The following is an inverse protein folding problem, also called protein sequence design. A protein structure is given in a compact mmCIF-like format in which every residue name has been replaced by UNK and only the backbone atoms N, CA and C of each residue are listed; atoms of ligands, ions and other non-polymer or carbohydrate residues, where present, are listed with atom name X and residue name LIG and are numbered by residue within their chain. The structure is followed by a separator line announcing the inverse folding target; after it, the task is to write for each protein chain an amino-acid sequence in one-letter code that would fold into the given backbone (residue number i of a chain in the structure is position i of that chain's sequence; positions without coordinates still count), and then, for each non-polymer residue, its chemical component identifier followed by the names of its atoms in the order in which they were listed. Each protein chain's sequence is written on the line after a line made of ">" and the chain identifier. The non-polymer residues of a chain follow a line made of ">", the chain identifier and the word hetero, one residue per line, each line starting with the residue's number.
data_IF_683424327477
#
_entry.id   IF_683424327477
#
_cell.length_a   1.000
_cell.length_b   1.000
_cell.length_c   1.000
_cell.angle_alpha   90.00
_cell.angle_beta   90.00
_cell.angle_gamma   90.00
#
_symmetry.space_group_name_H-M   'P 1'
#
loop_
_entity.id
_entity.type
_entity.pdbx_description
1 polymer ?
#
# COMPACT_ATOMS: atom_id res chain seq x y z
N UNK A 1 11.35 4.60 0.70
CA UNK A 1 10.01 4.75 0.08
C UNK A 1 10.19 4.09 -1.92
N UNK A 2 8.97 3.78 -2.21
CA UNK A 2 9.10 3.25 -3.67
C UNK A 2 7.81 3.96 -4.29
N UNK A 3 8.01 3.96 -5.70
CA UNK A 3 6.89 4.76 -6.89
C UNK A 3 6.68 3.31 -7.56
N UNK A 4 5.72 3.88 -7.82
CA UNK A 4 4.82 2.63 -8.87
C UNK A 4 5.46 3.68 -10.49
N UNK A 5 5.97 3.29 -10.93
CA UNK A 5 5.95 3.34 -12.37
C UNK A 5 5.19 3.01 -13.30
N UNK A 6 3.94 2.26 -13.17
CA UNK A 6 2.92 1.32 -13.94
C UNK A 6 1.80 1.23 -13.28
N UNK A 7 0.51 1.62 -13.35
CA UNK A 7 -0.29 1.32 -12.76
C UNK A 7 -0.73 0.20 -12.65
N UNK A 8 -1.35 -0.28 -10.79
CA UNK A 8 -1.52 -2.02 -10.80
C UNK A 8 -3.09 -2.02 -10.47
N UNK A 9 -3.97 -3.24 -10.76
CA UNK A 9 -4.84 -3.74 -10.76
C UNK A 9 -4.91 -4.71 -9.52
N UNK A 10 -6.27 -5.48 -9.04
CA UNK A 10 -6.36 -6.67 -7.97
C UNK A 10 -7.85 -7.05 -8.78
N UNK A 11 -8.27 -7.55 -9.14
CA UNK A 11 -9.72 -8.20 -8.52
C UNK A 11 -10.07 -9.04 -8.04
N UNK A 12 -10.75 -9.58 -6.72
CA UNK A 12 -10.84 -10.95 -5.76
C UNK A 12 -11.30 -12.13 -6.98
N UNK A 13 -10.64 -13.29 -6.89
CA UNK A 13 -11.36 -14.42 -7.67
C UNK A 13 -13.13 -14.67 -7.32
N UNK A 14 -12.95 -15.11 -8.57
CA UNK A 14 -14.88 -15.35 -8.17
C UNK A 14 -15.43 -16.07 -7.81
N UNK A 15 -16.10 -15.49 -6.60
CA UNK A 15 -17.21 -16.36 -5.58
C UNK A 15 -17.12 -16.14 -4.26
N UNK A 16 -16.20 -15.93 -3.55
CA UNK A 16 -16.32 -16.11 -2.32
C UNK A 16 -16.39 -14.35 -1.33
N UNK A 17 -15.85 -13.13 -2.17
CA UNK A 17 -15.77 -11.41 -1.37
C UNK A 17 -16.85 -10.87 -1.51
N UNK A 18 -17.48 -9.63 -1.05
CA UNK A 18 -18.07 -9.02 -1.39
C UNK A 18 -16.95 -7.43 -1.84
N UNK A 19 -16.02 -7.85 -1.74
CA UNK A 19 -14.98 -6.57 -2.01
C UNK A 19 -14.74 -6.39 -3.07
N UNK A 20 -14.76 -4.75 -3.63
CA UNK A 20 -14.79 -4.39 -4.93
C UNK A 20 -13.01 -4.81 -5.12
N UNK A 21 -13.07 -4.58 -6.68
CA UNK A 21 -11.85 -4.24 -7.85
C UNK A 21 -10.69 -2.99 -6.96
N UNK A 22 -9.39 -3.47 -6.76
CA UNK A 22 -8.64 -1.77 -6.21
C UNK A 22 -8.00 -1.42 -7.59
N UNK A 23 -7.81 -0.47 -8.14
CA UNK A 23 -6.68 -0.06 -8.79
C UNK A 23 -5.96 1.19 -8.00
N UNK A 24 -4.47 0.97 -8.19
CA UNK A 24 -3.56 1.87 -7.74
C UNK A 24 -2.78 2.50 -9.00
N UNK A 25 -3.37 4.04 -9.12
CA UNK A 25 -2.60 4.32 -10.05
C UNK A 25 -1.08 4.41 -10.23
N UNK A 26 -0.40 4.91 -11.11
CA UNK A 26 0.97 5.00 -11.60
C UNK A 26 1.51 6.81 -10.73
N UNK A 27 3.01 7.11 -10.36
CA UNK A 27 3.38 7.57 -9.40
C UNK A 27 2.83 7.30 -7.66
N UNK A 28 2.10 6.42 -7.37
CA UNK A 28 1.67 5.90 -6.18
C UNK A 28 3.06 5.74 -5.16
N UNK A 29 3.21 6.56 -4.24
CA UNK A 29 4.19 6.04 -3.25
C UNK A 29 4.32 5.32 -2.00
N UNK A 30 4.48 4.03 -2.08
CA UNK A 30 4.59 3.61 -0.95
C UNK A 30 5.88 3.36 0.26
N UNK A 31 5.39 3.14 1.27
CA UNK A 31 6.68 3.22 2.18
C UNK A 31 6.48 1.88 3.02
N UNK A 32 5.50 0.66 3.05
CA UNK A 32 4.88 -0.59 3.24
C UNK A 32 5.22 -0.46 5.14
N UNK A 33 4.59 0.65 5.05
CA UNK A 33 4.78 1.38 7.04
C UNK A 33 3.23 0.61 7.74
N UNK A 34 2.44 0.27 6.88
CA UNK A 34 1.39 -0.66 7.80
C UNK A 34 1.60 -2.22 8.37
N UNK A 35 2.78 -2.55 7.80
CA UNK A 35 3.02 -4.45 7.97
C UNK A 35 4.18 -3.66 8.75
N UNK A 36 4.47 -4.76 9.71
CA UNK A 36 5.59 -4.84 11.06
C UNK A 36 6.27 -5.18 10.47
N UNK A 37 7.69 -4.75 10.88
CA UNK A 37 9.08 -4.62 10.55
C UNK A 37 9.88 -5.74 10.56
N UNK A 38 9.07 -6.89 11.38
CA UNK A 38 9.47 -8.24 11.70
C UNK A 38 9.21 -9.03 10.77
N UNK A 39 8.10 -8.72 9.19
CA UNK A 39 7.94 -9.39 8.37
C UNK A 39 8.94 -8.29 7.08
N UNK A 40 9.27 -7.63 7.40
CA UNK A 40 10.14 -7.06 5.87
C UNK A 40 11.28 -7.53 5.55
N UNK A 41 11.79 -9.10 6.38
CA UNK A 41 12.56 -10.35 6.06
C UNK A 41 11.85 -10.54 4.30
N UNK A 42 10.28 -10.82 4.58
CA UNK A 42 9.58 -11.70 3.79
C UNK A 42 9.38 -10.32 2.40
N UNK A 43 9.44 -9.23 2.97
CA UNK A 43 9.70 -8.30 1.75
C UNK A 43 10.43 -8.22 0.83
N UNK A 44 11.59 -9.31 0.34
CA UNK A 44 12.26 -9.09 -0.54
C UNK A 44 11.37 -8.24 -1.94
N UNK A 45 12.30 -7.73 -2.42
CA UNK A 45 11.87 -6.88 -3.42
C UNK A 45 11.08 -7.66 -4.83
N UNK A 46 11.58 -9.00 -4.55
CA UNK A 46 10.53 -9.70 -5.57
C UNK A 46 10.14 -11.20 -4.79
N UNK A 47 9.45 -10.71 -3.55
CA UNK A 47 8.64 -11.10 -2.57
C UNK A 47 7.33 -10.99 -3.24
N UNK A 48 6.35 -12.25 -3.05
CA UNK A 48 5.33 -12.45 -3.53
C UNK A 48 4.00 -11.97 -3.23
N UNK A 49 4.47 -11.04 -1.81
CA UNK A 49 3.21 -10.03 -1.47
C UNK A 49 3.64 -8.69 -1.17
N UNK A 50 4.24 -8.54 -2.11
CA UNK A 50 4.76 -6.93 -2.53
C UNK A 50 3.55 -5.90 -2.80
N UNK A 51 3.09 -6.86 -4.10
CA UNK A 51 1.80 -6.22 -4.60
C UNK A 51 1.18 -6.17 -4.00
N UNK A 52 -0.16 -7.34 -3.04
CA UNK A 52 -0.59 -7.36 -2.16
C UNK A 52 -0.63 -5.64 -0.89
N UNK A 53 0.82 -5.67 -0.96
CA UNK A 53 1.28 -4.65 -0.01
C UNK A 53 0.88 -3.43 -0.32
N UNK A 54 1.19 -3.26 -1.56
CA UNK A 54 1.14 -2.01 -2.26
C UNK A 54 -0.53 -1.41 -2.34
N UNK A 55 -1.60 -2.36 -2.50
CA UNK A 55 -3.09 -2.36 -2.62
C UNK A 55 -3.05 -1.85 -1.52
N UNK A 56 -2.92 -2.31 -0.14
CA UNK A 56 -3.16 -2.24 0.97
C UNK A 56 -2.80 -0.90 1.47
N UNK A 57 -1.42 -0.29 1.19
CA UNK A 57 -1.12 0.67 1.22
C UNK A 57 -1.71 1.93 0.55
N UNK A 58 -2.07 1.69 -0.52
CA UNK A 58 -3.02 2.54 -1.36
C UNK A 58 -3.78 3.19 -0.58
N UNK A 59 -4.98 2.03 -0.63
CA UNK A 59 -5.99 1.66 0.74
C UNK A 59 -6.12 3.02 1.78
N UNK A 60 -5.19 2.14 2.69
CA UNK A 60 -5.02 3.05 3.54
C UNK A 60 -4.66 4.34 3.60
N UNK A 61 -3.54 4.99 2.57
CA UNK A 61 -3.77 6.65 2.61
C UNK A 61 -5.30 6.87 1.91
N UNK A 62 -5.43 6.64 0.87
CA UNK A 62 -6.77 6.64 0.44
C UNK A 62 -7.93 6.98 1.37
N UNK A 63 -8.16 6.37 2.25
CA UNK A 63 -9.44 5.79 2.61
C UNK A 63 -10.67 6.02 2.28
N UNK A 64 -11.17 5.46 1.23
CA UNK A 64 -12.16 5.48 0.88
C UNK A 64 -13.39 4.61 1.01
N UNK A 65 -12.50 3.45 1.82
CA UNK A 65 -13.15 2.38 2.29
C UNK A 65 -12.63 2.17 3.82
N UNK A 66 -13.60 1.31 4.90
CA UNK A 66 -13.25 1.11 5.79
C UNK A 66 -12.04 0.11 5.90
N UNK A 67 -11.38 0.47 7.18
CA UNK A 67 -9.70 0.01 7.29
C UNK A 67 -9.74 -1.65 7.52
N UNK A 68 -11.24 -1.94 7.78
CA UNK A 68 -11.61 -3.36 7.41
C UNK A 68 -11.44 -4.25 6.52
N UNK A 69 -12.43 -3.64 5.71
CA UNK A 69 -12.08 -3.71 3.81
C UNK A 69 -10.98 -3.49 3.26
N UNK A 70 -9.91 -2.98 4.06
CA UNK A 70 -8.96 -2.46 3.87
C UNK A 70 -7.72 -3.60 4.03
N UNK A 71 -8.09 -4.53 5.27
CA UNK A 71 -7.69 -5.45 5.71
C UNK A 71 -7.36 -6.34 5.10
N UNK A 72 -8.75 -7.07 4.80
CA UNK A 72 -9.46 -7.72 4.50
C UNK A 72 -8.76 -8.12 2.67
N UNK A 73 -8.53 -6.97 1.84
CA UNK A 73 -7.77 -6.60 0.33
C UNK A 73 -6.51 -7.32 0.50
N UNK A 74 -5.77 -6.96 1.48
CA UNK A 74 -4.41 -7.33 1.30
C UNK A 74 -4.35 -8.68 1.89
N UNK A 75 -5.51 -9.70 2.60
CA UNK A 75 -5.50 -10.93 2.58
C UNK A 75 -5.85 -11.65 1.59
N UNK A 76 -7.15 -11.36 1.16
CA UNK A 76 -7.59 -11.93 -0.20
C UNK A 76 -6.48 -11.84 -1.20
N UNK A 77 -5.55 -10.84 -2.12
CA UNK A 77 -4.94 -10.75 -2.78
C UNK A 77 -3.70 -12.06 -2.40
N UNK A 78 -3.25 -11.73 -1.07
CA UNK A 78 -2.16 -13.02 -0.74
C UNK A 78 -3.07 -14.58 -1.46
N UNK A 79 -3.89 -14.86 -0.97
CA UNK A 79 -4.38 -16.10 -0.98
C UNK A 79 -4.61 -15.94 -2.32
N UNK A 80 -5.02 -15.10 -3.38
CA UNK A 80 -5.31 -15.33 -4.79
C UNK A 80 -3.54 -15.24 -5.51
N UNK A 81 -2.32 -15.09 -4.98
CA UNK A 81 -1.19 -15.17 -5.16
C UNK A 81 -1.16 -16.49 -4.19
N UNK A 82 -1.67 -17.24 -3.78
CA UNK A 82 -0.84 -19.07 -3.39
C UNK A 82 0.17 -18.37 -2.69
N UNK A 83 0.30 -17.25 -1.55
CA UNK A 83 0.95 -16.96 -0.78
C UNK A 83 0.51 -18.47 0.31
N UNK A 84 1.90 -18.32 1.03
CA UNK A 84 1.54 -19.80 2.33
C UNK A 84 0.93 -19.42 3.17
N UNK A 85 -0.22 -20.29 3.58
CA UNK A 85 -1.41 -19.43 4.68
C UNK A 85 -0.64 -19.25 5.80
N UNK A 86 0.27 -19.84 6.07
CA UNK A 86 0.55 -18.85 7.36
C UNK A 86 1.28 -18.19 7.68
N UNK A 87 2.32 -17.27 6.37
CA UNK A 87 2.52 -16.17 6.20
C UNK A 87 1.17 -15.33 6.20
N UNK A 88 0.16 -15.67 5.05
CA UNK A 88 -0.83 -14.88 5.49
C UNK A 88 -1.75 -14.39 6.17
N UNK A 89 -1.86 -15.88 7.21
CA UNK A 89 -2.37 -15.54 8.83
C UNK A 89 -1.62 -14.35 9.60
N UNK A 90 -0.29 -14.55 9.21
CA UNK A 90 0.67 -13.26 10.19
C UNK A 90 0.52 -12.46 9.85
N UNK A 91 0.50 -11.74 8.88
CA UNK A 91 0.76 -10.81 8.17
C UNK A 91 -0.67 -10.05 8.45
N UNK A 92 -2.56 -10.61 8.02
CA UNK A 92 -3.08 -10.34 8.35
C UNK A 92 -3.51 -9.63 9.86
N UNK A 93 -3.33 -10.75 10.64
CA UNK A 93 -3.34 -10.74 12.05
C UNK A 93 -2.31 -9.45 12.67
N UNK A 94 -1.78 -9.25 11.92
CA UNK A 94 -0.38 -7.93 11.99
C UNK A 94 -1.15 -6.82 11.39
N UNK A 95 -2.12 -6.50 10.61
CA UNK A 95 -2.32 -5.18 9.84
C UNK A 95 -3.78 -5.20 10.91
N UNK A 96 -4.55 -6.16 11.61
CA UNK A 96 -5.75 -5.80 12.57
C UNK A 96 -5.09 -5.19 13.47
N UNK A 97 -4.07 -5.78 14.49
CA UNK A 97 -3.62 -5.93 15.84
C UNK A 97 -3.20 -4.13 15.60
N UNK A 98 -2.17 -3.89 14.38
CA UNK A 98 -1.47 -2.99 14.87
C UNK A 98 -1.33 -1.93 13.45
N UNK A 99 -2.26 -2.33 12.65
CA UNK A 99 -2.79 -1.09 11.61
C UNK A 99 -3.61 0.09 11.92
N UNK A 100 -3.65 0.12 12.78
CA UNK A 100 -4.81 1.44 13.50
C UNK A 100 -3.86 2.53 13.50
N UNK A 101 -2.57 2.22 14.52
CA UNK A 101 -1.75 3.46 14.36
C UNK A 101 -1.01 4.29 13.31
N UNK A 102 -0.94 3.30 11.66
CA UNK A 102 -0.95 3.78 10.53
C UNK A 102 -1.73 4.27 9.97
N UNK A 103 -2.97 3.92 10.18
CA UNK A 103 -4.30 4.19 9.16
C UNK A 103 -4.44 5.48 9.51
N UNK A 104 -4.51 6.02 11.26
CA UNK A 104 -4.55 7.48 11.89
C UNK A 104 -3.28 8.10 11.26
N UNK A 105 -2.46 7.46 11.41
CA UNK A 105 -1.25 7.83 10.73
C UNK A 105 -1.00 8.78 9.51
N UNK A 106 -1.84 7.99 8.63
CA UNK A 106 -2.19 8.52 7.33
C UNK A 106 -3.18 9.45 6.94
N UNK A 107 -4.26 9.52 7.55
CA UNK A 107 -5.42 10.37 7.84
C UNK A 107 -4.96 11.83 8.00
N UNK A 108 -3.75 11.91 9.57
CA UNK A 108 -3.33 13.19 9.74
C UNK A 108 -2.31 13.86 8.84
N UNK A 109 -1.66 12.70 8.19
CA UNK A 109 -0.38 13.21 7.18
C UNK A 109 -1.28 13.97 6.26
N UNK A 110 -2.32 13.15 5.48
CA UNK A 110 -3.30 13.79 4.29
C UNK A 110 -3.67 15.14 4.94
N UNK A 111 -4.57 15.04 5.91
CA UNK A 111 -5.15 16.22 6.80
C UNK A 111 -3.65 17.60 6.73
N UNK A 112 -2.84 17.04 7.12
CA UNK A 112 -1.19 18.02 7.06
C UNK A 112 -1.27 18.45 5.33
N UNK A 113 -1.47 18.09 4.74
CA UNK A 113 -1.25 18.08 2.84
C UNK A 113 -0.79 17.41 2.41
N UNK A 114 0.01 16.30 2.86
CA UNK A 114 0.98 15.53 2.05
C UNK A 114 0.37 15.14 1.04
N UNK A 115 0.83 14.62 -0.05
CA UNK A 115 0.28 14.26 -1.09
C UNK A 115 1.46 12.80 -1.22
N UNK A 116 0.74 11.23 -1.75
CA UNK A 116 1.73 9.81 -2.70
C UNK A 116 1.36 9.48 -3.62
N UNK A 117 0.81 10.83 -4.54
CA UNK A 117 0.46 10.13 -6.09
C UNK A 117 1.61 11.23 -6.77
N UNK A 118 2.54 10.78 -7.22
CA UNK A 118 2.97 11.52 -8.11
C UNK A 118 2.92 11.76 -10.19
N UNK A 119 2.67 13.02 -10.30
CA UNK A 119 2.53 13.34 -11.69
C UNK A 119 3.73 13.63 -12.77
N UNK A 120 5.07 13.46 -12.10
CA UNK A 120 6.01 13.60 -12.60
C UNK A 120 7.56 12.54 -11.25
N UNK A 121 7.98 11.68 -12.31
CA UNK A 121 9.00 11.08 -11.51
C UNK A 121 10.20 11.80 -11.35
N UNK A 122 11.08 11.64 -10.38
CA UNK A 122 12.54 11.93 -10.27
C UNK A 122 13.37 11.87 -11.02
N UNK A 123 14.47 12.72 -12.00
CA UNK A 123 15.22 12.14 -12.76
C UNK A 123 16.62 11.83 -11.88
N UNK A 124 16.94 12.01 -10.82
CA UNK A 124 17.74 11.64 -9.63
C UNK A 124 17.65 10.33 -9.04
N UNK A 125 17.95 9.25 -9.06
CA UNK A 125 17.36 8.00 -8.35
C UNK A 125 17.82 8.77 -6.55
N UNK A 126 18.70 9.41 -6.84
CA UNK A 126 19.52 9.57 -5.41
C UNK A 126 18.02 10.35 -4.41
N UNK A 127 17.34 10.90 -5.17
CA UNK A 127 15.89 12.38 -4.81
C UNK A 127 15.62 11.59 -3.02
N UNK A 128 15.38 11.75 -2.42
CA UNK A 128 14.83 11.46 -1.24
C UNK A 128 13.63 11.64 -1.12
N UNK A 129 12.58 10.84 -0.21
CA UNK A 129 11.14 11.48 -0.26
C UNK A 129 10.98 13.08 0.53
N UNK A 130 11.88 13.12 1.38
CA UNK A 130 11.80 14.20 1.86
C UNK A 130 11.83 15.40 1.23
N UNK A 131 12.55 15.66 0.02
CA UNK A 131 12.65 16.55 -0.84
C UNK A 131 11.99 16.36 -2.46
N UNK A 132 10.96 15.26 -2.13
CA UNK A 132 9.77 14.91 -3.42
C UNK A 132 8.77 16.06 -2.49
N UNK A 133 8.65 15.84 -1.48
CA UNK A 133 7.04 16.58 -0.93
C UNK A 133 8.04 18.29 -0.78
N UNK A 134 9.18 18.67 -1.12
CA UNK A 134 8.89 20.03 -0.91
C UNK A 134 8.69 20.81 -2.27
N UNK A 135 8.58 19.71 -3.34
CA UNK A 135 8.27 19.83 -5.32
C UNK A 135 6.59 19.72 -5.31
N UNK A 136 6.05 20.83 -5.03
CA UNK A 136 4.53 20.77 -5.02
C UNK A 136 4.15 20.54 -6.88
N UNK A 137 5.58 20.76 -7.68
CA UNK A 137 5.06 20.26 -9.13
C UNK A 137 5.22 19.27 -9.41
N UNK A 138 5.34 17.97 -8.65
CA UNK A 138 5.90 17.14 -8.81
C UNK A 138 4.97 15.95 -8.38
N UNK A 139 3.70 16.07 -7.67
CA UNK A 139 2.57 15.36 -7.35
C UNK A 139 1.39 15.69 -8.49
N UNK A 140 0.46 14.90 -8.20
CA UNK A 140 -0.90 15.16 -8.95
C UNK A 140 -1.51 16.31 -8.40
N UNK A 141 -2.53 16.88 -9.28
CA UNK A 141 -2.66 18.11 -8.69
C UNK A 141 -4.34 17.53 -7.92
#
# INVERSE_FOLDING_TARGET
>A
MWALLKPIAWEPDVGTSKIARVEVPEGFVTDFASIPRAFYSLLRPDGDYTYPAILHDYLYWTQERPKAECDEVIRLAMLDFKIDPVTVKAIYAAVQTFGQSAWNANSKLRADGEKRILAKLPTDPRTTWADWKKKAEVFSQ
#
